data_IF_686790670957
#
_entry.id   IF_686790670957
#
_cell.length_a   1.000
_cell.length_b   1.000
_cell.length_c   1.000
_cell.angle_alpha   90.00
_cell.angle_beta   90.00
_cell.angle_gamma   90.00
#
_symmetry.space_group_name_H-M   'P 1'
#
loop_
_entity.id
_entity.type
_entity.pdbx_description
1 polymer ?
#
# COMPACT_ATOMS: atom_id res chain seq x y z
N UNK A 1 5.12 26.68 8.78
CA UNK A 1 5.20 25.81 10.32
C UNK A 1 5.70 24.50 9.40
N UNK A 2 7.30 23.76 9.44
CA UNK A 2 7.57 23.17 8.67
C UNK A 2 7.21 21.58 8.97
N UNK A 3 7.35 20.66 8.21
CA UNK A 3 6.55 19.78 7.78
C UNK A 3 6.68 18.56 9.60
N UNK A 4 7.92 18.53 9.73
CA UNK A 4 8.56 18.20 11.43
C UNK A 4 7.62 18.82 12.17
N UNK A 5 7.49 19.57 12.76
CA UNK A 5 6.74 20.42 13.14
C UNK A 5 5.11 19.86 13.33
N UNK A 6 4.46 20.09 11.95
CA UNK A 6 2.99 19.87 11.99
C UNK A 6 3.32 18.41 12.46
N UNK A 7 4.15 17.22 11.83
CA UNK A 7 4.01 16.24 12.65
C UNK A 7 4.12 15.87 13.76
N UNK A 8 4.66 16.77 14.68
CA UNK A 8 5.09 16.80 15.80
C UNK A 8 3.86 16.57 16.73
N UNK A 9 3.30 17.85 16.15
CA UNK A 9 2.15 18.55 16.71
C UNK A 9 0.81 18.00 16.66
N UNK A 10 0.77 17.74 15.49
CA UNK A 10 -1.03 17.36 15.28
C UNK A 10 -0.88 15.97 14.32
N UNK A 11 0.04 14.92 14.68
CA UNK A 11 -0.06 13.42 14.49
C UNK A 11 -0.12 12.61 15.52
N UNK A 12 -0.89 11.82 15.98
CA UNK A 12 -0.63 11.08 17.08
C UNK A 12 0.54 10.25 16.62
N UNK A 13 1.40 9.94 17.84
CA UNK A 13 3.02 9.38 17.92
C UNK A 13 2.38 8.08 18.85
N UNK A 14 2.83 6.78 17.78
CA UNK A 14 2.90 5.74 18.77
C UNK A 14 3.95 5.60 19.58
N UNK A 15 5.18 5.90 18.97
CA UNK A 15 6.28 5.80 19.69
C UNK A 15 6.74 6.66 20.21
N UNK A 16 7.59 6.91 21.37
CA UNK A 16 7.89 8.37 21.92
C UNK A 16 9.25 9.19 21.60
N UNK A 17 9.90 8.27 20.84
CA UNK A 17 10.87 9.06 20.39
C UNK A 17 11.38 8.34 18.48
N UNK A 18 10.34 9.20 17.56
CA UNK A 18 9.92 8.78 16.53
C UNK A 18 11.40 9.53 15.52
N UNK A 19 11.52 8.41 14.98
CA UNK A 19 12.89 9.26 14.05
C UNK A 19 12.63 10.36 13.32
N UNK A 20 11.04 10.18 12.97
CA UNK A 20 10.70 11.69 12.58
C UNK A 20 11.74 12.45 11.09
N UNK A 21 12.33 11.18 10.08
CA UNK A 21 12.57 11.10 8.87
C UNK A 21 11.65 11.78 7.84
N UNK A 22 11.78 13.04 6.98
CA UNK A 22 10.38 13.54 6.41
C UNK A 22 11.14 12.66 5.01
N UNK A 23 10.35 11.97 4.82
CA UNK A 23 10.49 10.78 3.22
C UNK A 23 10.01 12.15 2.80
N UNK A 24 10.21 12.11 1.37
CA UNK A 24 9.46 12.95 -0.17
C UNK A 24 9.38 12.12 -1.17
N UNK A 25 10.39 10.63 -1.70
CA UNK A 25 10.17 9.75 -2.32
C UNK A 25 10.44 8.32 -2.08
N UNK A 26 10.23 7.70 -2.64
CA UNK A 26 10.82 6.20 -2.76
C UNK A 26 11.01 5.71 -4.38
N UNK A 27 12.07 4.78 -4.55
CA UNK A 27 12.08 3.96 -5.55
C UNK A 27 12.79 2.73 -5.69
N UNK A 28 12.52 1.58 -5.85
CA UNK A 28 12.25 0.17 -5.81
C UNK A 28 13.18 -0.18 -4.23
N UNK A 29 14.18 -0.67 -3.84
CA UNK A 29 14.44 -0.76 -2.65
C UNK A 29 15.04 1.06 -1.41
N UNK A 30 14.51 1.70 -2.09
CA UNK A 30 14.78 2.66 -1.58
C UNK A 30 14.11 3.78 -1.06
N UNK A 31 13.86 4.17 -0.03
CA UNK A 31 13.45 5.49 0.46
C UNK A 31 14.29 6.92 0.12
N UNK A 32 14.38 8.51 0.10
CA UNK A 32 14.62 9.48 0.26
C UNK A 32 14.17 10.52 0.51
N UNK A 33 14.75 11.26 1.34
CA UNK A 33 14.50 12.43 2.09
C UNK A 33 14.54 13.66 1.60
N UNK A 34 13.80 14.20 2.79
CA UNK A 34 14.09 16.33 2.05
C UNK A 34 15.09 16.34 2.37
N UNK A 35 16.76 16.17 2.68
CA UNK A 35 17.63 16.51 2.81
C UNK A 35 18.64 15.22 1.29
N UNK A 36 18.22 14.50 0.43
CA UNK A 36 18.14 13.97 -0.41
C UNK A 36 19.09 12.50 -0.31
N UNK A 37 18.95 12.08 1.77
CA UNK A 37 19.83 10.74 1.88
C UNK A 37 19.07 9.96 0.83
N UNK A 38 19.48 8.72 0.61
CA UNK A 38 19.14 7.21 0.51
C UNK A 38 19.21 6.60 1.63
N UNK A 39 18.06 5.80 2.02
CA UNK A 39 17.97 4.80 3.04
C UNK A 39 17.42 3.37 2.52
N UNK A 40 18.17 2.30 2.49
CA UNK A 40 17.85 0.78 2.44
C UNK A 40 16.20 0.65 3.37
N UNK A 41 15.10 0.19 2.64
CA UNK A 41 13.85 -0.42 3.24
C UNK A 41 13.91 -1.70 3.20
N UNK A 42 14.54 -1.98 4.54
CA UNK A 42 14.20 -3.45 4.55
C UNK A 42 12.63 -3.69 5.16
N UNK A 43 12.20 -2.54 5.92
CA UNK A 43 10.33 -2.36 6.33
C UNK A 43 9.91 -2.91 5.09
N UNK A 44 9.90 -2.11 4.42
CA UNK A 44 9.24 -2.27 3.18
C UNK A 44 7.51 -2.14 3.93
N UNK A 45 6.63 -1.03 4.44
CA UNK A 45 5.97 -0.73 4.81
C UNK A 45 5.34 -1.86 5.72
N UNK A 46 6.16 -2.27 6.45
CA UNK A 46 5.59 -3.68 7.03
C UNK A 46 5.49 -5.26 6.41
N UNK A 47 6.17 -5.25 5.43
CA UNK A 47 6.35 -6.58 4.33
C UNK A 47 5.10 -6.31 3.22
N UNK A 48 4.51 -5.34 2.66
CA UNK A 48 3.62 -4.38 2.21
C UNK A 48 4.25 -4.57 0.76
N UNK A 49 5.02 -3.39 1.03
CA UNK A 49 5.70 -3.49 -0.65
C UNK A 49 7.06 -4.18 -1.15
N UNK A 50 6.76 -5.31 -0.88
CA UNK A 50 7.52 -6.04 -1.67
C UNK A 50 8.63 -6.70 -2.79
N UNK A 51 7.42 -5.76 -4.02
CA UNK A 51 8.00 -5.26 -5.53
C UNK A 51 8.60 -4.39 -5.35
N UNK A 52 9.07 -3.87 -3.99
CA UNK A 52 9.62 -2.32 -4.64
C UNK A 52 8.66 -1.16 -4.53
N UNK A 53 9.12 0.29 -4.51
CA UNK A 53 8.45 1.44 -4.66
C UNK A 53 8.43 1.66 -5.77
N UNK A 54 7.51 2.19 -6.28
CA UNK A 54 7.36 2.83 -7.49
C UNK A 54 7.42 2.12 -8.60
N UNK A 55 7.00 0.34 -8.35
CA UNK A 55 6.55 -0.66 -9.19
C UNK A 55 5.89 -0.01 -10.77
N UNK A 56 6.27 0.45 -11.63
CA UNK A 56 6.12 0.31 -12.88
C UNK A 56 4.40 -0.06 -12.96
N UNK A 57 4.30 -1.55 -13.30
CA UNK A 57 3.30 -2.55 -13.84
C UNK A 57 1.78 -2.34 -12.90
N UNK A 58 2.81 -2.05 -11.63
CA UNK A 58 1.24 -1.62 -10.36
C UNK A 58 0.69 -0.35 -10.49
N UNK A 59 1.77 0.82 -10.79
CA UNK A 59 1.30 2.12 -10.67
C UNK A 59 0.69 2.26 -12.19
N UNK A 60 0.78 1.75 -13.15
CA UNK A 60 -0.33 1.91 -14.07
C UNK A 60 -1.29 0.88 -14.12
N UNK A 61 -1.61 -0.01 -13.37
CA UNK A 61 -2.70 -0.89 -13.12
C UNK A 61 -3.89 0.13 -12.10
N UNK A 62 -3.28 0.48 -10.57
CA UNK A 62 -3.61 1.49 -10.10
C UNK A 62 -4.41 2.80 -10.52
N UNK A 63 -3.72 3.27 -11.27
CA UNK A 63 -4.11 4.34 -12.24
C UNK A 63 -5.23 4.09 -13.38
N UNK A 64 -5.05 3.22 -14.38
CA UNK A 64 -6.38 2.70 -15.14
C UNK A 64 -7.24 1.76 -14.04
N UNK A 65 -7.15 1.15 -12.81
CA UNK A 65 -8.23 1.40 -12.11
C UNK A 65 -8.91 2.57 -11.36
N UNK A 66 -8.20 3.21 -11.22
CA UNK A 66 -9.01 4.86 -11.14
C UNK A 66 -9.37 5.45 -11.76
N UNK A 67 -9.06 5.37 -13.30
CA UNK A 67 -9.58 6.01 -14.20
C UNK A 67 -11.04 5.36 -14.55
N UNK A 68 -11.45 4.29 -14.14
CA UNK A 68 -12.43 3.34 -14.45
C UNK A 68 -13.47 3.75 -12.80
N UNK A 69 -13.20 3.44 -11.63
CA UNK A 69 -13.75 3.68 -10.83
C UNK A 69 -12.52 3.99 -9.32
N UNK A 70 -13.11 4.37 -8.81
CA UNK A 70 -12.44 4.32 -7.48
C UNK A 70 -13.09 3.47 -6.15
N UNK A 71 -14.18 3.44 -5.94
CA UNK A 71 -15.15 3.26 -4.79
C UNK A 71 -16.58 3.21 -5.85
N UNK A 72 -17.16 1.95 -5.05
CA UNK A 72 -18.78 1.48 -5.55
C UNK A 72 -19.21 0.37 -4.88
N UNK A 73 -19.97 0.31 -4.12
CA UNK A 73 -20.73 -0.68 -3.10
C UNK A 73 -19.84 -1.88 -3.23
N UNK A 74 -19.51 -2.63 -1.66
CA UNK A 74 -18.63 -3.78 -1.86
C UNK A 74 -19.23 -5.19 -0.95
N UNK A 75 -20.42 -4.60 -0.65
CA UNK A 75 -20.86 -5.73 0.13
C UNK A 75 -21.65 -6.84 -0.51
N UNK A 76 -21.07 -7.74 -1.76
CA UNK A 76 -21.67 -8.39 -2.73
C UNK A 76 -22.58 -8.21 -3.26
N UNK A 77 -22.84 -6.59 -3.42
CA UNK A 77 -24.39 -6.46 -4.45
C UNK A 77 -23.88 -6.17 -5.78
N UNK A 78 -22.55 -5.94 -6.36
CA UNK A 78 -22.16 -5.33 -7.25
C UNK A 78 -20.78 -6.68 -7.72
N UNK A 79 -20.88 -7.23 -8.67
CA UNK A 79 -19.77 -7.99 -9.46
C UNK A 79 -18.42 -6.78 -9.97
N UNK A 80 -17.63 -6.86 -8.93
CA UNK A 80 -16.16 -6.15 -9.49
C UNK A 80 -15.10 -6.72 -9.66
N UNK A 81 -14.45 -6.17 -11.14
CA UNK A 81 -13.91 -7.07 -11.52
C UNK A 81 -12.35 -7.57 -11.49
N UNK A 82 -11.62 -6.21 -10.53
CA UNK A 82 -10.46 -6.36 -9.74
C UNK A 82 -10.42 -7.50 -8.88
N UNK A 83 -11.61 -7.57 -8.04
CA UNK A 83 -12.22 -8.30 -6.81
C UNK A 83 -12.05 -9.98 -7.15
N UNK A 84 -12.90 -9.95 -8.23
CA UNK A 84 -13.11 -11.70 -9.09
C UNK A 84 -12.25 -12.22 -9.23
N UNK A 85 -11.03 -11.36 -10.53
CA UNK A 85 -10.09 -11.75 -10.87
C UNK A 85 -8.80 -12.18 -9.94
N UNK A 86 -8.71 -11.09 -8.69
CA UNK A 86 -7.89 -11.74 -7.56
C UNK A 86 -8.34 -12.96 -6.77
N UNK A 87 -9.61 -13.15 -6.33
CA UNK A 87 -10.50 -14.52 -5.89
C UNK A 87 -9.77 -15.66 -6.56
N UNK A 88 -10.44 -15.85 -7.66
CA UNK A 88 -10.08 -16.38 -8.37
C UNK A 88 -8.56 -17.46 -8.68
N UNK A 89 -7.36 -16.40 -8.17
CA UNK A 89 -6.11 -16.60 -8.64
C UNK A 89 -5.75 -16.86 -7.31
N UNK A 90 -6.60 -16.88 -6.21
CA UNK A 90 -6.10 -17.00 -5.16
C UNK A 90 -6.60 -18.44 -4.63
N UNK A 91 -8.10 -18.74 -5.09
CA UNK A 91 -8.54 -20.45 -5.64
C UNK A 91 -7.75 -21.21 -6.20
N UNK A 92 -7.14 -21.12 -7.17
CA UNK A 92 -6.33 -21.35 -8.25
C UNK A 92 -4.78 -21.83 -7.82
N UNK A 93 -3.86 -21.02 -7.01
CA UNK A 93 -3.25 -21.72 -6.34
C UNK A 93 -2.68 -21.81 -4.78
N UNK A 94 -4.11 -21.91 -4.14
CA UNK A 94 -4.44 -22.24 -2.89
C UNK A 94 -4.82 -23.66 -2.56
N UNK A 95 -4.65 -24.38 -1.58
CA UNK A 95 -5.47 -25.77 -1.21
C UNK A 95 -6.76 -25.58 -1.72
N UNK A 96 -7.04 -26.70 -2.09
CA UNK A 96 -8.68 -26.78 -2.42
C UNK A 96 -9.81 -26.56 -1.65
N UNK A 97 -9.04 -26.48 -0.53
CA UNK A 97 -10.36 -26.37 1.25
C UNK A 97 -10.10 -24.97 1.25
N UNK A 98 -9.83 -23.46 0.44
CA UNK A 98 -9.47 -22.20 0.61
C UNK A 98 -10.17 -21.93 -0.66
N UNK A 99 -11.39 -22.19 -0.93
CA UNK A 99 -12.19 -21.74 -2.46
C UNK A 99 -12.22 -20.23 -2.45
N UNK A 100 -12.94 -19.90 -1.33
CA UNK A 100 -13.55 -18.74 -1.19
C UNK A 100 -12.81 -17.70 -0.11
N UNK A 101 -12.62 -16.18 -1.25
CA UNK A 101 -12.20 -14.90 -0.31
C UNK A 101 -13.26 -13.89 0.13
N UNK A 102 -12.62 -13.66 1.17
CA UNK A 102 -13.45 -12.33 1.63
C UNK A 102 -12.32 -11.38 2.14
N UNK A 103 -13.24 -10.54 1.39
CA UNK A 103 -11.81 -8.92 1.40
C UNK A 103 -12.15 -7.78 2.51
N UNK A 104 -11.27 -7.42 3.49
CA UNK A 104 -11.56 -6.58 4.22
C UNK A 104 -10.11 -5.67 4.41
N UNK A 105 -10.66 -4.10 4.89
CA UNK A 105 -9.69 -3.23 4.97
C UNK A 105 -8.44 -3.23 5.92
N UNK A 106 -8.92 -4.07 6.98
CA UNK A 106 -7.87 -4.45 8.13
C UNK A 106 -7.64 -6.11 8.34
N UNK A 107 -6.10 -6.36 8.58
CA UNK A 107 -6.41 -7.63 9.31
C UNK A 107 -7.10 -7.70 10.63
#
# INVERSE_FOLDING_TARGET
MKNRQVFKKHLAQTFPHPSAIEITSAKGNYLIDSDGFKYLDFVAGVSVNTLGHCNKHINESVKKQIDNYSHVMVYGEFVQQPQTKLAKLLSENLPKSLSCSYFVNSG
#
